data_IF_973775361005
#
_entry.id   IF_973775361005
#
_cell.length_a   1.000
_cell.length_b   1.000
_cell.length_c   1.000
_cell.angle_alpha   90.00
_cell.angle_beta   90.00
_cell.angle_gamma   90.00
#
_symmetry.space_group_name_H-M   'P 1'
#
loop_
_entity.id
_entity.type
_entity.pdbx_description
1 polymer ?
#
# COMPACT_ATOMS: atom_id res chain seq x y z
N UNK A 1 8.53 25.71 3.12
CA UNK A 1 8.74 24.90 2.26
C UNK A 1 8.47 23.30 2.77
N UNK A 2 7.48 22.87 1.56
CA UNK A 2 7.21 21.49 2.30
C UNK A 2 8.01 20.52 2.32
N UNK A 3 8.54 20.45 2.88
CA UNK A 3 9.72 19.13 3.63
C UNK A 3 9.04 17.89 2.69
N UNK A 4 9.61 17.33 1.94
CA UNK A 4 8.40 15.97 1.65
C UNK A 4 9.23 14.65 2.48
N UNK A 5 8.79 14.61 3.21
CA UNK A 5 9.33 13.46 4.71
C UNK A 5 9.39 11.87 3.38
N UNK A 6 8.60 11.60 3.07
CA UNK A 6 8.45 10.22 2.32
C UNK A 6 9.62 9.60 2.54
N UNK A 7 10.45 10.02 2.00
CA UNK A 7 11.95 8.46 1.95
C UNK A 7 13.01 9.10 2.49
N UNK A 8 12.91 8.17 3.99
CA UNK A 8 14.06 8.37 4.88
C UNK A 8 13.80 6.54 5.29
N UNK A 9 15.23 6.07 5.07
CA UNK A 9 15.84 5.08 5.46
C UNK A 9 15.33 3.88 4.09
N UNK A 10 15.31 4.44 2.91
CA UNK A 10 15.64 3.50 2.31
C UNK A 10 16.69 2.96 1.74
N UNK A 11 16.93 1.50 1.35
CA UNK A 11 18.31 1.29 0.40
C UNK A 11 18.24 1.71 -0.74
N UNK A 12 19.85 2.76 -0.31
CA UNK A 12 20.50 3.45 -1.85
C UNK A 12 20.33 2.81 -3.00
N UNK A 13 20.61 1.05 -2.88
CA UNK A 13 20.50 0.41 -4.23
C UNK A 13 18.83 0.06 -4.62
N UNK A 14 18.05 -0.11 -3.68
CA UNK A 14 16.70 -0.32 -4.38
C UNK A 14 16.21 1.49 -4.42
N UNK A 15 16.34 2.11 -4.17
CA UNK A 15 15.66 3.77 -4.33
C UNK A 15 16.55 4.19 -5.57
N UNK A 16 17.61 4.06 -6.49
CA UNK A 16 18.52 3.64 -7.58
C UNK A 16 17.80 2.72 -8.69
N UNK A 17 17.40 1.44 -8.55
CA UNK A 17 16.91 0.81 -9.16
C UNK A 17 15.19 1.41 -9.24
N UNK A 18 14.57 1.93 -8.13
CA UNK A 18 12.95 2.52 -8.73
C UNK A 18 13.07 3.95 -9.74
N UNK A 19 14.14 4.50 -8.77
CA UNK A 19 14.23 5.74 -9.72
C UNK A 19 14.14 5.51 -11.40
N UNK A 20 15.17 4.08 -11.83
CA UNK A 20 15.10 3.95 -13.38
C UNK A 20 14.39 3.23 -13.47
N UNK A 21 13.62 2.00 -13.42
CA UNK A 21 12.04 2.13 -13.70
C UNK A 21 11.02 3.57 -13.59
N UNK A 22 11.18 3.92 -12.62
CA UNK A 22 10.39 5.26 -12.73
C UNK A 22 10.60 5.88 -14.03
N UNK A 23 11.54 6.15 -14.51
CA UNK A 23 12.15 7.51 -15.96
C UNK A 23 12.20 6.59 -17.20
N UNK A 24 12.10 5.11 -16.95
CA UNK A 24 11.87 4.05 -18.28
C UNK A 24 10.54 4.17 -18.61
N UNK A 25 9.02 4.12 -17.36
CA UNK A 25 7.54 4.00 -18.01
C UNK A 25 7.38 5.65 -17.73
N UNK A 26 8.70 6.50 -17.79
CA UNK A 26 8.37 8.10 -17.63
C UNK A 26 6.94 8.35 -16.59
N UNK A 27 6.95 7.97 -15.56
CA UNK A 27 6.24 7.85 -14.35
C UNK A 27 6.91 8.75 -13.61
N UNK A 28 6.27 9.83 -12.45
CA UNK A 28 7.14 10.31 -11.49
C UNK A 28 7.22 9.64 -10.41
N UNK A 29 8.27 9.44 -9.73
CA UNK A 29 8.19 8.75 -8.45
C UNK A 29 7.19 9.03 -7.76
N UNK A 30 7.06 10.48 -7.22
CA UNK A 30 6.11 10.82 -6.34
C UNK A 30 4.90 10.28 -6.11
N UNK A 31 4.26 9.86 -7.40
CA UNK A 31 2.95 9.42 -7.92
C UNK A 31 3.03 8.19 -7.91
N UNK A 32 3.89 7.36 -8.53
CA UNK A 32 4.15 5.97 -8.46
C UNK A 32 4.34 5.47 -6.46
N UNK A 33 4.99 6.11 -5.74
CA UNK A 33 4.80 6.05 -4.26
C UNK A 33 3.53 6.04 -4.10
N UNK A 34 2.93 7.20 -4.29
CA UNK A 34 1.20 7.46 -3.43
C UNK A 34 0.54 6.53 -3.96
N UNK A 35 0.36 5.85 -5.26
CA UNK A 35 -0.79 5.07 -5.70
C UNK A 35 0.20 3.73 -4.42
N UNK A 36 1.06 3.48 -4.46
CA UNK A 36 1.61 1.96 -4.11
C UNK A 36 0.97 2.21 -2.48
N UNK A 37 1.46 3.32 -2.16
CA UNK A 37 0.68 3.34 -0.69
C UNK A 37 -0.52 3.08 -0.32
N UNK A 38 -1.02 3.89 -1.03
CA UNK A 38 -2.65 3.57 -1.38
C UNK A 38 -3.14 2.27 -1.59
N UNK A 39 -2.61 1.66 -2.36
CA UNK A 39 -3.04 0.44 -3.10
C UNK A 39 -2.62 -0.54 -1.47
N UNK A 40 -1.69 -0.33 -0.70
CA UNK A 40 -1.28 -1.30 0.40
C UNK A 40 -2.31 -0.90 1.29
N UNK A 41 -2.43 0.38 1.28
CA UNK A 41 -3.92 0.49 2.44
C UNK A 41 -4.68 -0.21 2.22
N UNK A 42 -5.71 0.11 0.84
CA UNK A 42 -6.90 -0.74 0.02
C UNK A 42 -6.20 -2.13 0.68
N UNK A 43 -5.38 -3.31 0.27
CA UNK A 43 -5.22 -3.75 0.41
C UNK A 43 -5.85 -4.49 1.85
N UNK A 44 -5.01 -3.65 2.79
CA UNK A 44 -5.07 -4.23 3.80
C UNK A 44 -6.71 -4.02 4.45
N UNK A 45 -7.19 -3.02 4.42
CA UNK A 45 -8.71 -2.50 4.99
C UNK A 45 -9.51 -3.33 4.28
N UNK A 46 -8.84 -3.73 2.99
CA UNK A 46 -10.11 -5.15 2.21
C UNK A 46 -9.78 -6.36 3.28
N UNK A 47 -8.91 -7.07 3.21
CA UNK A 47 -8.21 -8.17 4.36
C UNK A 47 -9.59 -7.71 5.98
N UNK A 48 -8.95 -6.97 6.56
CA UNK A 48 -9.61 -6.31 7.76
C UNK A 48 -11.45 -6.30 7.58
N UNK A 49 -11.90 -6.18 6.33
CA UNK A 49 -13.26 -5.93 6.60
C UNK A 49 -13.54 -7.44 6.35
N UNK A 50 -13.27 -8.34 5.16
CA UNK A 50 -13.56 -9.68 4.96
C UNK A 50 -13.36 -10.16 5.87
N UNK A 51 -12.56 -10.21 7.13
CA UNK A 51 -11.90 -10.75 8.37
C UNK A 51 -13.39 -10.68 9.30
N UNK A 52 -13.73 -9.37 9.62
CA UNK A 52 -14.39 -9.16 10.34
C UNK A 52 -16.32 -9.37 9.91
N UNK A 53 -16.68 -9.20 8.86
CA UNK A 53 -17.47 -10.09 7.78
C UNK A 53 -17.89 -12.08 8.00
N UNK A 54 -16.56 -12.01 7.63
CA UNK A 54 -16.42 -13.87 7.99
C UNK A 54 -16.78 -14.09 9.69
N UNK A 55 -16.13 -13.48 10.73
CA UNK A 55 -16.76 -13.70 12.03
C UNK A 55 -17.65 -13.38 12.33
N UNK A 56 -18.57 -12.21 12.15
CA UNK A 56 -19.94 -12.02 12.24
C UNK A 56 -20.76 -12.99 11.33
N UNK A 57 -20.74 -13.81 10.46
CA UNK A 57 -21.40 -14.57 10.06
C UNK A 57 -21.13 -16.20 10.71
N UNK A 58 -20.02 -16.29 11.16
CA UNK A 58 -20.24 -17.52 11.94
C UNK A 58 -20.84 -17.52 13.12
N UNK A 59 -21.32 -16.12 13.98
CA UNK A 59 -21.49 -15.73 15.00
C UNK A 59 -23.66 -15.61 15.03
N UNK A 60 -23.32 -15.83 13.83
CA UNK A 60 -24.62 -15.67 12.96
C UNK A 60 -25.78 -16.88 12.77
N UNK A 61 -24.35 -17.97 12.08
CA UNK A 61 -24.77 -19.56 11.69
C UNK A 61 -24.57 -20.42 12.54
N UNK A 62 -24.65 -20.36 14.69
CA UNK A 62 -24.22 -20.77 15.92
C UNK A 62 -25.62 -21.11 16.02
N UNK A 63 -26.80 -21.25 15.67
CA UNK A 63 -27.64 -21.71 16.67
C UNK A 63 -28.77 -22.85 15.67
N UNK A 64 -27.93 -24.21 15.81
CA UNK A 64 -29.14 -25.03 15.48
C UNK A 64 -29.24 -25.94 16.61
#
# INVERSE_FOLDING_TARGET
MDKNYLIKGIDQGLYSKFKTACAYYNLSIKNVLIKHMQKTVDDHMNVMINSTFAAQQRRKGGKR
#
